data_IF_675214912253
#
_entry.id   IF_675214912253
#
_cell.length_a   1.000
_cell.length_b   1.000
_cell.length_c   1.000
_cell.angle_alpha   90.00
_cell.angle_beta   90.00
_cell.angle_gamma   90.00
#
_symmetry.space_group_name_H-M   'P 1'
#
loop_
_entity.id
_entity.type
_entity.pdbx_description
1 polymer ?
#
# COMPACT_ATOMS: atom_id res chain seq x y z
N UNK A 1 27.53 14.56 -4.97
CA UNK A 1 26.97 13.66 -4.19
C UNK A 1 26.04 14.97 -3.98
N UNK A 2 25.26 14.90 -4.56
CA UNK A 2 23.84 16.02 -4.36
C UNK A 2 22.96 15.23 -3.46
N UNK A 3 23.05 15.67 -2.36
CA UNK A 3 21.46 15.19 -1.26
C UNK A 3 20.33 15.51 -2.24
N UNK A 4 19.37 14.81 -2.22
CA UNK A 4 18.22 14.32 -2.70
C UNK A 4 17.28 15.50 -1.78
N UNK A 5 17.06 16.50 -1.73
CA UNK A 5 16.71 17.96 -1.63
C UNK A 5 14.69 17.33 -2.08
N UNK A 6 14.11 16.79 -0.63
CA UNK A 6 12.89 16.70 -0.92
C UNK A 6 11.66 18.22 -1.26
N UNK A 7 12.57 19.06 -1.20
CA UNK A 7 11.77 20.50 -1.08
C UNK A 7 10.89 20.71 -2.71
N UNK A 8 11.34 19.87 -3.73
CA UNK A 8 10.39 19.94 -4.94
C UNK A 8 9.31 19.17 -5.23
N UNK A 9 9.08 18.60 -3.66
CA UNK A 9 8.24 17.12 -3.70
C UNK A 9 6.40 18.22 -3.94
N UNK A 10 5.98 17.79 -5.08
CA UNK A 10 5.11 18.41 -5.30
C UNK A 10 3.58 16.88 -5.34
N UNK A 11 2.79 17.42 -4.12
CA UNK A 11 1.80 16.65 -3.91
C UNK A 11 1.57 15.82 -5.10
N UNK A 12 0.70 14.81 -5.12
CA UNK A 12 -0.07 13.94 -6.54
C UNK A 12 -1.21 14.30 -6.59
N UNK A 13 -1.81 15.47 -5.78
CA UNK A 13 -2.91 16.33 -5.80
C UNK A 13 -3.17 17.03 -6.14
N UNK A 14 -3.65 17.50 -7.37
CA UNK A 14 -3.92 18.74 -8.58
C UNK A 14 -3.22 19.37 -9.19
N UNK A 15 -1.64 18.29 -10.08
CA UNK A 15 -1.62 18.61 -11.60
C UNK A 15 -1.07 17.44 -12.08
N UNK A 16 -2.23 17.30 -13.07
CA UNK A 16 -2.16 15.93 -14.21
C UNK A 16 -2.25 17.31 -15.40
N UNK A 17 -1.41 18.51 -15.58
CA UNK A 17 -1.44 18.83 -17.13
C UNK A 17 -1.25 17.29 -17.80
N UNK A 18 -1.80 16.94 -18.68
CA UNK A 18 -2.14 16.21 -19.74
C UNK A 18 -1.54 17.26 -20.87
N UNK A 19 -0.68 16.95 -21.09
CA UNK A 19 0.67 16.94 -22.35
C UNK A 19 1.39 16.54 -22.87
N UNK A 20 1.46 14.72 -21.91
CA UNK A 20 1.64 13.81 -22.78
C UNK A 20 0.24 12.83 -23.25
N UNK A 21 -0.51 12.99 -23.71
CA UNK A 21 -1.66 12.34 -24.94
C UNK A 21 -2.20 13.18 -25.76
N UNK A 22 -1.78 12.25 -26.82
CA UNK A 22 -1.93 12.83 -28.08
C UNK A 22 -3.13 13.20 -28.30
N UNK A 23 -3.94 14.20 -28.59
CA UNK A 23 -5.46 14.03 -28.69
C UNK A 23 -5.54 13.03 -30.18
N UNK A 24 -5.91 11.82 -30.43
CA UNK A 24 -6.56 11.71 -31.18
C UNK A 24 -8.38 11.45 -31.73
N UNK A 25 -8.61 13.29 -31.75
CA UNK A 25 -9.94 13.35 -31.88
C UNK A 25 -10.06 12.88 -33.53
N UNK A 26 -10.78 11.86 -33.64
CA UNK A 26 -11.12 12.03 -35.18
C UNK A 26 -12.23 13.02 -35.69
N UNK A 27 -12.28 13.64 -36.65
CA UNK A 27 -12.92 14.70 -37.03
C UNK A 27 -14.73 13.99 -37.50
N UNK A 28 -15.44 14.82 -36.95
CA UNK A 28 -16.39 14.75 -38.13
C UNK A 28 -17.51 16.35 -37.14
N UNK A 29 -17.07 16.88 -38.97
CA UNK A 29 -17.56 18.41 -39.39
C UNK A 29 -19.34 18.03 -39.05
N UNK A 30 -19.72 19.29 -38.90
CA UNK A 30 -20.86 20.23 -39.71
C UNK A 30 -21.39 21.42 -38.74
N UNK A 31 -20.94 22.29 -39.14
CA UNK A 31 -22.31 23.57 -39.14
C UNK A 31 -22.16 24.75 -38.22
N UNK A 32 -21.59 25.55 -37.88
CA UNK A 32 -21.14 27.02 -38.19
C UNK A 32 -22.75 27.56 -37.18
N UNK A 33 -22.62 28.30 -36.44
CA UNK A 33 -22.59 29.88 -35.75
C UNK A 33 -24.08 30.59 -36.11
N UNK A 34 -24.65 31.77 -35.78
CA UNK A 34 -23.71 32.75 -34.31
C UNK A 34 -24.85 32.61 -33.18
N UNK A 35 -24.00 33.49 -32.39
CA UNK A 35 -24.50 34.14 -30.71
C UNK A 35 -25.36 35.38 -31.34
N UNK A 36 -26.30 35.45 -30.15
CA UNK A 36 -25.79 36.60 -29.55
C UNK A 36 -27.42 36.76 -28.51
N UNK A 37 -27.38 37.88 -27.29
CA UNK A 37 -27.74 38.03 -25.98
C UNK A 37 -28.62 38.64 -25.33
N UNK A 38 -29.63 38.23 -24.52
CA UNK A 38 -29.95 39.34 -23.31
C UNK A 38 -30.56 38.44 -22.16
N UNK A 39 -30.12 39.52 -20.87
CA UNK A 39 -30.84 39.56 -19.48
C UNK A 39 -31.59 38.62 -18.57
N UNK A 40 -31.78 38.47 -17.34
CA UNK A 40 -32.14 38.48 -16.53
C UNK A 40 -33.62 38.25 -16.53
N UNK A 41 -33.77 36.98 -15.69
CA UNK A 41 -34.94 37.58 -14.58
C UNK A 41 -35.22 36.20 -13.43
N UNK A 42 -35.33 36.58 -12.09
CA UNK A 42 -35.61 36.06 -11.11
C UNK A 42 -37.08 35.83 -11.01
N UNK A 43 -37.50 34.54 -11.02
CA UNK A 43 -38.73 33.76 -9.98
C UNK A 43 -38.90 32.42 -10.04
N UNK A 44 -39.09 31.85 -8.82
CA UNK A 44 -39.35 30.47 -8.23
C UNK A 44 -40.71 29.54 -9.18
N UNK A 45 -40.70 28.83 -9.32
CA UNK A 45 -41.69 27.81 -9.43
C UNK A 45 -41.54 26.20 -8.75
N UNK A 46 -41.94 25.43 -7.88
CA UNK A 46 -41.65 24.40 -7.39
C UNK A 46 -41.91 22.94 -8.73
N UNK A 47 -41.44 22.70 -8.93
CA UNK A 47 -41.63 20.81 -9.63
C UNK A 47 -41.22 20.17 -8.63
N UNK A 48 -42.40 19.73 -7.98
CA UNK A 48 -42.29 17.64 -7.66
C UNK A 48 -41.44 16.95 -7.86
N UNK A 49 -40.40 16.51 -7.00
CA UNK A 49 -39.66 15.53 -6.53
C UNK A 49 -40.39 14.02 -6.68
N UNK A 50 -40.84 13.49 -8.19
CA UNK A 50 -41.62 12.27 -7.85
C UNK A 50 -40.45 11.08 -7.80
N UNK A 51 -40.58 10.66 -6.60
CA UNK A 51 -39.71 10.29 -5.55
C UNK A 51 -39.44 8.66 -6.23
N UNK A 52 -39.47 7.72 -7.56
CA UNK A 52 -39.08 6.66 -8.37
C UNK A 52 -37.73 7.26 -9.47
N UNK A 53 -36.45 6.55 -8.08
CA UNK A 53 -35.31 6.11 -8.69
C UNK A 53 -34.50 5.47 -7.35
N UNK A 54 -35.04 5.12 -6.59
CA UNK A 54 -34.48 4.21 -5.17
C UNK A 54 -34.05 2.78 -5.46
N UNK A 55 -33.47 2.83 -6.80
CA UNK A 55 -32.68 1.40 -6.95
C UNK A 55 -31.48 1.53 -7.56
N UNK A 56 -30.54 1.61 -6.70
CA UNK A 56 -28.50 1.64 -7.23
C UNK A 56 -28.49 0.58 -8.50
N UNK A 57 -28.21 1.50 -9.46
CA UNK A 57 -27.99 1.32 -11.15
C UNK A 57 -26.16 0.91 -10.62
N UNK A 58 -25.14 0.92 -9.84
CA UNK A 58 -24.24 0.78 -9.20
C UNK A 58 -23.57 -0.80 -9.30
N UNK A 59 -24.23 -1.70 -9.81
CA UNK A 59 -23.52 -2.91 -9.60
C UNK A 59 -23.04 -3.34 -11.51
N UNK A 60 -23.04 -2.58 -11.87
CA UNK A 60 -22.74 -2.98 -13.42
C UNK A 60 -21.13 -2.63 -13.36
N UNK A 61 -20.42 -1.97 -12.80
CA UNK A 61 -19.29 -2.01 -12.94
C UNK A 61 -18.11 -2.91 -12.12
N UNK A 62 -18.09 -4.00 -11.08
CA UNK A 62 -17.93 -4.89 -10.55
C UNK A 62 -17.40 -6.04 -11.51
N UNK A 63 -16.46 -7.00 -11.42
CA UNK A 63 -16.44 -8.00 -11.62
C UNK A 63 -15.88 -9.09 -10.85
N UNK A 64 -16.94 -10.55 -11.39
CA UNK A 64 -17.10 -11.47 -10.56
C UNK A 64 -16.10 -12.61 -10.99
N UNK A 65 -15.84 -13.59 -10.46
CA UNK A 65 -14.51 -14.52 -10.93
C UNK A 65 -15.18 -15.46 -11.58
N UNK A 66 -16.63 -15.77 -11.92
CA UNK A 66 -17.66 -16.32 -12.72
C UNK A 66 -17.13 -15.34 -14.47
N UNK A 67 -17.15 -14.12 -14.33
CA UNK A 67 -17.46 -13.17 -15.18
C UNK A 67 -15.73 -13.39 -15.80
N UNK A 68 -15.23 -13.37 -15.33
CA UNK A 68 -13.46 -13.03 -15.52
C UNK A 68 -13.06 -14.96 -16.30
N UNK A 69 -13.78 -15.58 -15.78
CA UNK A 69 -13.36 -16.85 -16.18
C UNK A 69 -13.98 -17.10 -17.42
N UNK A 70 -15.23 -16.31 -17.78
CA UNK A 70 -15.84 -16.29 -18.97
C UNK A 70 -15.05 -15.20 -20.33
N UNK A 71 -13.90 -14.40 -19.60
CA UNK A 71 -13.70 -13.65 -20.56
C UNK A 71 -13.42 -12.06 -20.11
N UNK A 72 -14.15 -11.70 -18.99
CA UNK A 72 -14.26 -10.70 -18.55
C UNK A 72 -13.08 -10.10 -17.73
N UNK A 73 -12.41 -8.86 -18.48
CA UNK A 73 -11.18 -8.52 -17.73
C UNK A 73 -11.39 -8.16 -16.12
N UNK A 74 -10.70 -8.96 -15.32
CA UNK A 74 -10.25 -9.29 -13.70
C UNK A 74 -10.75 -7.42 -13.13
N UNK A 75 -9.95 -6.52 -14.02
CA UNK A 75 -10.48 -5.22 -13.28
C UNK A 75 -11.96 -4.02 -13.68
N UNK A 76 -12.30 -5.03 -15.04
CA UNK A 76 -13.58 -4.50 -16.01
C UNK A 76 -13.42 -3.58 -16.87
N UNK A 77 -12.05 -3.61 -17.53
CA UNK A 77 -11.45 -2.72 -18.83
C UNK A 77 -12.25 -3.86 -19.38
N UNK A 78 -13.08 -2.49 -20.70
CA UNK A 78 -13.38 -2.82 -21.90
C UNK A 78 -12.23 -3.07 -23.24
N UNK A 79 -11.51 -3.63 -23.15
CA UNK A 79 -9.97 -3.66 -23.75
C UNK A 79 -11.04 -3.94 -25.50
N UNK A 80 -11.94 -4.39 -25.37
CA UNK A 80 -13.28 -4.31 -27.06
C UNK A 80 -13.28 -3.50 -26.95
N UNK A 81 -13.24 -2.66 -26.66
CA UNK A 81 -13.95 -1.03 -27.12
C UNK A 81 -12.31 -0.01 -26.83
N UNK A 82 -11.09 -0.17 -27.14
CA UNK A 82 -10.29 0.34 -26.71
C UNK A 82 -9.53 0.31 -28.53
N UNK A 83 -8.83 1.05 -28.80
CA UNK A 83 -8.10 1.10 -29.95
C UNK A 83 -6.64 0.09 -29.81
N UNK A 84 -6.51 -0.62 -28.50
CA UNK A 84 -5.04 -1.12 -28.58
C UNK A 84 -5.44 -2.60 -27.60
N UNK A 85 -4.81 -3.31 -27.91
CA UNK A 85 -5.37 -4.56 -26.91
C UNK A 85 -4.69 -4.88 -25.67
N UNK A 86 -5.35 -5.51 -24.78
CA UNK A 86 -4.76 -5.37 -23.68
C UNK A 86 -2.66 -5.83 -23.58
N UNK A 87 -2.46 -6.15 -24.42
CA UNK A 87 -1.06 -6.81 -24.76
C UNK A 87 -0.20 -5.86 -25.05
N UNK A 88 -0.68 -4.95 -25.96
CA UNK A 88 -0.03 -3.78 -27.05
C UNK A 88 -0.05 -2.42 -25.63
N UNK A 89 -1.59 -2.22 -24.89
CA UNK A 89 -1.02 -1.57 -23.53
C UNK A 89 0.00 -2.06 -22.88
N UNK A 90 0.09 -3.60 -22.41
CA UNK A 90 1.22 -3.96 -21.58
C UNK A 90 2.88 -3.86 -22.00
N UNK A 91 3.06 -4.02 -23.54
CA UNK A 91 4.34 -3.70 -23.82
C UNK A 91 4.67 -1.86 -24.09
N UNK A 92 3.45 -1.10 -24.13
CA UNK A 92 3.78 0.00 -24.12
C UNK A 92 4.18 0.77 -22.60
N UNK A 93 3.50 0.03 -21.89
CA UNK A 93 3.63 0.45 -20.48
C UNK A 93 5.21 -0.12 -19.72
N UNK A 94 5.24 -1.28 -20.17
CA UNK A 94 6.54 -1.81 -20.00
C UNK A 94 8.01 -0.82 -20.73
N UNK A 95 7.11 -0.24 -21.54
CA UNK A 95 8.84 0.32 -22.31
C UNK A 95 8.60 1.78 -21.64
N UNK A 96 7.36 2.54 -21.22
CA UNK A 96 7.33 3.80 -21.09
C UNK A 96 7.16 4.02 -19.54
N UNK A 97 7.65 3.29 -18.86
CA UNK A 97 7.73 3.39 -17.01
C UNK A 97 9.10 3.74 -16.92
N UNK A 98 9.19 5.13 -16.59
CA UNK A 98 10.21 5.17 -15.96
C UNK A 98 10.70 5.02 -14.62
N UNK A 99 11.81 4.25 -14.06
CA UNK A 99 12.20 4.25 -12.47
C UNK A 99 12.76 5.39 -12.40
N UNK A 100 13.07 5.75 -10.96
CA UNK A 100 13.58 6.74 -10.36
C UNK A 100 14.69 5.90 -9.94
N UNK A 101 15.79 6.24 -9.97
CA UNK A 101 17.01 5.78 -9.63
C UNK A 101 18.11 6.40 -8.87
N UNK A 102 18.87 6.30 -8.02
CA UNK A 102 20.10 6.54 -7.04
C UNK A 102 21.18 6.09 -7.21
N UNK A 103 20.93 4.46 -7.99
CA UNK A 103 22.06 3.84 -8.33
C UNK A 103 23.49 4.12 -8.48
N UNK A 104 24.76 3.79 -7.55
CA UNK A 104 25.85 3.79 -7.68
C UNK A 104 26.78 2.65 -8.71
N UNK A 105 26.11 1.99 -9.35
CA UNK A 105 26.32 1.14 -10.13
C UNK A 105 25.42 0.50 -11.30
N UNK A 106 25.54 0.20 -12.59
CA UNK A 106 24.55 -0.79 -13.40
C UNK A 106 23.49 -1.68 -12.25
N UNK A 107 22.12 -1.62 -12.96
CA UNK A 107 21.01 -3.04 -12.87
C UNK A 107 21.56 -4.31 -13.42
N UNK A 108 21.85 -4.07 -14.85
CA UNK A 108 22.90 -5.35 -15.16
C UNK A 108 22.95 -6.38 -14.14
N UNK A 109 24.21 -5.96 -13.34
CA UNK A 109 25.05 -6.91 -12.90
C UNK A 109 23.95 -7.59 -11.86
N UNK A 110 23.19 -6.98 -11.36
CA UNK A 110 21.73 -7.71 -9.92
C UNK A 110 21.03 -8.81 -10.91
N UNK A 111 20.57 -8.67 -11.98
CA UNK A 111 19.46 -9.95 -13.13
C UNK A 111 20.92 -10.72 -12.63
N UNK A 112 22.28 -11.24 -12.48
CA UNK A 112 22.80 -12.28 -12.13
C UNK A 112 23.01 -12.89 -10.74
N UNK A 113 22.56 -11.90 -10.12
CA UNK A 113 22.19 -12.49 -8.86
C UNK A 113 20.92 -13.11 -7.76
N UNK A 114 19.79 -12.40 -9.24
CA UNK A 114 18.43 -13.06 -9.35
C UNK A 114 18.54 -14.27 -9.21
N UNK A 115 17.59 -14.67 -8.31
CA UNK A 115 16.84 -16.17 -8.42
C UNK A 115 16.38 -16.97 -9.75
N UNK A 116 16.25 -17.62 -9.93
CA UNK A 116 15.39 -18.11 -11.15
C UNK A 116 14.08 -18.96 -10.71
N UNK A 117 12.96 -17.68 -11.17
CA UNK A 117 12.27 -18.29 -10.44
C UNK A 117 11.27 -19.29 -11.51
N UNK A 118 10.16 -20.17 -11.40
CA UNK A 118 9.35 -20.54 -12.22
C UNK A 118 8.34 -19.89 -12.36
N UNK A 119 7.83 -18.80 -13.44
CA UNK A 119 6.53 -18.39 -13.22
C UNK A 119 5.87 -18.93 -13.74
N UNK A 120 4.41 -18.83 -13.60
CA UNK A 120 2.95 -19.86 -13.71
C UNK A 120 2.59 -20.56 -12.73
N UNK A 121 2.69 -20.98 -11.44
CA UNK A 121 2.22 -21.46 -10.45
C UNK A 121 0.88 -20.09 -10.03
N UNK A 122 0.02 -20.85 -9.86
CA UNK A 122 -1.53 -20.30 -9.15
C UNK A 122 -1.41 -20.49 -8.03
N UNK A 123 -1.34 -19.55 -6.83
CA UNK A 123 -1.37 -19.87 -5.30
C UNK A 123 -2.60 -19.00 -4.83
N UNK A 124 -3.00 -18.12 -5.32
CA UNK A 124 -4.76 -17.12 -5.37
C UNK A 124 -4.95 -17.38 -6.68
N UNK A 125 -6.54 -17.37 -6.52
CA UNK A 125 -7.47 -17.23 -7.53
C UNK A 125 -8.00 -16.08 -7.45
N UNK A 126 -8.07 -15.46 -8.91
CA UNK A 126 -8.95 -14.22 -8.66
C UNK A 126 -10.59 -14.58 -8.22
N UNK A 127 -11.05 -13.81 -7.21
CA UNK A 127 -12.23 -13.84 -6.52
C UNK A 127 -13.43 -13.21 -6.91
N UNK A 128 -12.79 -11.49 -6.89
CA UNK A 128 -13.77 -10.23 -7.46
C UNK A 128 -13.18 -8.95 -7.05
N UNK A 129 -13.45 -8.59 -7.75
CA UNK A 129 -13.50 -6.48 -7.77
C UNK A 129 -14.19 -5.97 -7.67
N UNK A 130 -14.19 -4.92 -7.09
CA UNK A 130 -15.21 -3.62 -6.58
C UNK A 130 -14.95 -2.30 -7.37
N UNK A 131 -15.49 -1.56 -7.91
CA UNK A 131 -15.18 0.12 -7.91
C UNK A 131 -15.81 0.46 -7.05
N UNK A 132 -16.43 -0.02 -6.21
CA UNK A 132 -17.15 1.17 -4.76
C UNK A 132 -16.44 1.41 -4.05
N UNK A 133 -15.12 0.84 -3.71
CA UNK A 133 -13.86 1.66 -2.93
C UNK A 133 -12.67 1.51 -3.81
N UNK A 134 -11.88 2.79 -4.08
CA UNK A 134 -10.87 3.15 -4.66
C UNK A 134 -10.08 3.71 -3.63
N UNK A 135 -8.64 3.44 -3.48
CA UNK A 135 -7.23 3.62 -2.92
C UNK A 135 -7.46 4.81 -3.34
N UNK A 136 -7.03 6.14 -2.60
CA UNK A 136 -5.95 7.40 -2.59
C UNK A 136 -4.12 7.25 -2.21
N UNK A 137 -3.37 7.65 -3.11
CA UNK A 137 -2.21 7.85 -2.92
C UNK A 137 -1.68 9.07 -2.88
N UNK A 138 -0.75 9.38 -1.62
CA UNK A 138 -0.28 10.62 -1.14
C UNK A 138 0.91 10.88 -1.97
N UNK A 139 2.07 10.22 -1.58
CA UNK A 139 2.94 10.04 -2.10
C UNK A 139 3.46 8.79 -2.93
N UNK A 140 4.72 9.14 -4.26
CA UNK A 140 4.62 8.52 -5.10
C UNK A 140 6.04 7.03 -4.96
N UNK A 141 5.88 7.05 -3.50
CA UNK A 141 6.69 5.70 -2.77
C UNK A 141 6.13 4.92 -1.53
N UNK A 142 5.32 5.39 -1.43
CA UNK A 142 4.95 5.06 0.24
C UNK A 142 3.15 4.03 -0.29
N UNK A 143 3.43 3.04 0.45
CA UNK A 143 2.23 1.67 -0.19
C UNK A 143 1.62 1.13 1.15
N UNK A 144 1.64 1.64 2.10
CA UNK A 144 0.70 1.05 3.22
C UNK A 144 -0.72 1.45 3.34
N UNK A 145 -1.27 1.55 2.23
CA UNK A 145 -2.68 2.18 2.50
C UNK A 145 -3.40 0.93 2.52
N UNK A 146 -3.66 -0.02 2.75
CA UNK A 146 -4.09 -1.53 3.07
C UNK A 146 -4.19 -2.38 3.66
N UNK A 147 -5.45 -2.77 4.44
CA UNK A 147 -4.90 -3.60 5.81
C UNK A 147 -6.21 -4.67 5.61
N UNK A 148 -6.15 -6.24 5.97
CA UNK A 148 -7.39 -6.45 6.26
C UNK A 148 -7.00 -7.40 7.64
N UNK A 149 -8.20 -7.21 8.08
CA UNK A 149 -8.07 -8.13 9.67
C UNK A 149 -9.28 -9.24 9.62
N UNK A 150 -9.90 -9.39 8.29
CA UNK A 150 -10.33 -10.80 8.23
C UNK A 150 -10.27 -10.82 6.56
N UNK A 151 -10.44 -12.33 6.10
CA UNK A 151 -11.19 -12.26 4.67
C UNK A 151 -12.41 -11.51 4.58
N UNK A 152 -13.12 -11.46 5.04
CA UNK A 152 -14.49 -10.72 4.81
C UNK A 152 -14.18 -8.94 4.79
N UNK A 153 -13.12 -8.45 5.88
CA UNK A 153 -12.74 -7.13 6.60
C UNK A 153 -11.58 -6.30 5.80
N UNK A 154 -11.58 -5.45 5.33
CA UNK A 154 -10.71 -4.52 4.54
C UNK A 154 -10.51 -3.00 4.90
N UNK A 155 -9.55 -2.49 5.18
CA UNK A 155 -9.87 -1.28 5.75
C UNK A 155 -8.83 -0.71 4.62
N UNK A 156 -8.83 0.61 4.12
CA UNK A 156 -8.24 1.19 3.22
C UNK A 156 -8.49 2.70 3.54
N UNK A 157 -7.09 3.55 2.32
CA UNK A 157 -7.32 4.89 2.38
C UNK A 157 -7.92 5.00 0.99
N UNK A 158 -9.07 6.22 1.26
CA UNK A 158 -9.90 6.94 0.14
C UNK A 158 -10.19 8.12 0.48
N UNK A 159 -9.58 9.19 -0.38
CA UNK A 159 -9.44 10.89 -0.17
C UNK A 159 -8.87 11.17 1.10
N UNK A 160 -9.66 11.33 2.01
CA UNK A 160 -9.64 11.85 3.65
C UNK A 160 -9.74 11.01 3.98
N UNK A 161 -10.47 10.07 4.02
CA UNK A 161 -10.77 8.77 4.97
C UNK A 161 -10.80 7.36 5.03
N UNK A 162 -10.36 6.97 6.23
CA UNK A 162 -10.50 5.37 5.64
C UNK A 162 -11.69 4.76 5.67
N UNK A 163 -11.68 3.65 4.68
CA UNK A 163 -12.99 3.17 4.70
C UNK A 163 -12.24 1.63 5.27
N UNK A 164 -13.52 0.67 5.57
CA UNK A 164 -13.98 -0.57 5.72
C UNK A 164 -14.82 -0.97 4.67
N UNK A 165 -14.59 -1.70 4.31
CA UNK A 165 -15.00 -2.75 3.29
C UNK A 165 -15.37 -4.02 3.48
N UNK A 166 -16.99 -4.40 3.61
CA UNK A 166 -16.99 -5.67 4.21
C UNK A 166 -17.30 -6.42 2.88
N UNK A 167 -16.24 -7.52 2.16
CA UNK A 167 -16.36 -8.78 1.43
C UNK A 167 -18.03 -9.54 1.30
N UNK A 168 -18.27 -9.65 2.62
CA UNK A 168 -19.60 -10.50 2.53
C UNK A 168 -20.80 -9.02 2.44
N UNK A 169 -21.07 -8.25 3.51
CA UNK A 169 -22.02 -7.49 3.05
C UNK A 169 -22.21 -6.72 1.50
N UNK A 170 -20.71 -6.54 0.55
CA UNK A 170 -20.28 -5.85 -0.03
C UNK A 170 -20.75 -4.19 -0.23
N UNK A 171 -20.55 -4.08 0.93
CA UNK A 171 -20.62 -2.78 1.25
C UNK A 171 -19.44 -1.84 2.36
N UNK A 172 -19.19 -0.75 1.88
CA UNK A 172 -17.98 0.32 2.39
C UNK A 172 -18.85 1.25 3.46
N UNK A 173 -17.84 1.39 4.75
CA UNK A 173 -18.60 2.50 5.53
C UNK A 173 -17.18 3.17 6.40
N UNK A 174 -17.20 4.43 6.40
CA UNK A 174 -15.93 5.37 6.70
C UNK A 174 -16.05 4.99 8.21
N UNK A 175 -14.80 4.76 8.31
CA UNK A 175 -14.22 4.55 10.20
C UNK A 175 -13.48 5.90 10.46
N UNK A 176 -12.93 6.25 10.00
CA UNK A 176 -11.77 7.37 10.14
C UNK A 176 -12.19 8.99 9.25
N UNK A 177 -12.50 10.16 9.78
CA UNK A 177 -12.68 11.20 8.34
C UNK A 177 -11.44 12.20 8.90
N UNK A 178 -10.58 12.60 7.99
CA UNK A 178 -9.68 13.09 8.96
C UNK A 178 -9.29 14.65 7.62
N UNK A 179 -10.58 14.99 7.43
CA UNK A 179 -10.85 16.12 6.26
C UNK A 179 -10.99 17.01 7.08
N UNK A 180 -11.60 17.03 8.51
CA UNK A 180 -12.33 17.85 9.40
C UNK A 180 -11.32 17.43 10.66
N UNK A 181 -11.58 19.01 11.88
CA UNK A 181 -10.60 18.61 12.77
C UNK A 181 -10.67 17.28 13.74
N UNK A 182 -9.80 16.90 14.14
CA UNK A 182 -10.02 15.66 14.90
C UNK A 182 -9.59 16.24 16.56
N UNK A 183 -10.09 15.83 17.53
CA UNK A 183 -9.92 15.78 18.76
C UNK A 183 -9.95 14.92 18.77
N UNK A 184 -8.80 14.51 20.27
CA UNK A 184 -8.14 12.85 20.55
C UNK A 184 -9.60 12.49 22.13
N UNK A 185 -9.99 11.54 21.87
CA UNK A 185 -10.69 11.28 23.05
C UNK A 185 -10.14 10.71 24.47
N UNK A 186 -9.53 10.66 24.28
CA UNK A 186 -7.94 10.69 25.50
C UNK A 186 -7.61 11.92 26.00
N UNK A 187 -7.81 12.01 27.25
CA UNK A 187 -7.13 13.03 27.91
C UNK A 187 -6.20 12.68 28.58
N UNK A 188 -4.73 13.50 28.42
CA UNK A 188 -3.54 13.45 29.34
C UNK A 188 -3.68 14.18 29.90
N UNK A 189 -3.22 14.15 31.43
CA UNK A 189 -3.18 15.18 32.06
C UNK A 189 -1.43 16.47 32.43
N UNK A 190 -2.11 17.26 31.71
CA UNK A 190 -0.86 18.34 31.45
C UNK A 190 -0.77 18.42 30.15
N UNK A 191 -1.20 17.60 29.25
CA UNK A 191 -0.84 17.91 27.64
C UNK A 191 -2.48 18.43 27.01
N UNK A 192 -2.07 19.35 26.74
CA UNK A 192 -3.14 20.06 25.79
C UNK A 192 -3.43 19.11 24.63
N UNK A 193 -4.01 18.26 24.49
CA UNK A 193 -4.14 17.96 22.90
C UNK A 193 -4.45 19.20 21.75
N UNK A 194 -3.40 18.58 21.09
CA UNK A 194 -3.44 19.68 18.93
C UNK A 194 -4.25 18.40 18.58
N UNK A 195 -5.57 19.54 17.99
CA UNK A 195 -6.11 19.26 17.32
C UNK A 195 -5.51 18.78 15.66
N UNK A 196 -5.35 18.09 14.48
CA UNK A 196 -5.31 17.75 13.83
C UNK A 196 -6.49 17.49 12.05
N UNK A 197 -5.84 18.21 11.37
CA UNK A 197 -7.20 18.17 10.16
C UNK A 197 -6.46 18.22 9.15
N UNK A 198 -6.98 17.73 8.25
CA UNK A 198 -6.84 17.75 6.42
C UNK A 198 -5.26 16.93 6.36
N UNK A 199 -5.43 16.03 7.57
CA UNK A 199 -4.29 14.84 7.39
C UNK A 199 -4.19 14.18 6.06
N UNK A 200 -3.59 14.13 5.16
CA UNK A 200 -2.76 13.02 4.08
C UNK A 200 -2.26 12.57 4.47
N UNK A 201 -2.92 11.13 4.95
CA UNK A 201 -2.48 9.68 5.37
C UNK A 201 -1.42 9.35 4.20
N UNK A 202 -0.15 8.61 4.81
CA UNK A 202 0.76 8.77 4.03
C UNK A 202 0.93 6.96 4.57
N UNK A 203 0.60 6.32 5.78
CA UNK A 203 0.56 4.81 5.84
C UNK A 203 -0.30 4.28 6.94
N UNK A 204 -0.62 3.79 6.90
CA UNK A 204 -2.06 2.96 7.73
C UNK A 204 -1.16 1.67 8.33
N UNK A 205 -1.89 1.14 9.22
CA UNK A 205 -1.81 -0.18 10.19
C UNK A 205 -3.29 -0.21 10.84
N UNK A 206 -4.13 -1.85 10.94
CA UNK A 206 -4.76 -2.08 11.90
C UNK A 206 -4.50 -3.89 12.52
N UNK A 207 -4.12 -3.39 13.88
CA UNK A 207 -3.54 -4.57 14.74
C UNK A 207 -4.23 -4.51 15.72
N UNK A 208 -5.79 -5.78 15.88
CA UNK A 208 -5.66 -6.11 17.03
C UNK A 208 -6.67 -5.22 17.85
N UNK A 209 -7.30 -4.65 16.77
CA UNK A 209 -8.36 -3.74 16.51
C UNK A 209 -8.20 -1.66 17.18
N UNK A 210 -6.72 -1.85 16.65
CA UNK A 210 -6.03 -0.56 16.98
C UNK A 210 -6.16 0.07 15.68
N UNK A 211 -6.52 0.77 15.08
CA UNK A 211 -6.09 1.48 14.11
C UNK A 211 -4.67 2.82 13.96
N UNK A 212 -3.85 2.73 13.59
CA UNK A 212 -2.81 3.50 13.37
C UNK A 212 -2.51 4.34 11.90
N UNK A 213 -2.43 5.72 12.04
CA UNK A 213 -2.54 5.95 10.41
C UNK A 213 -1.35 7.21 10.64
N UNK A 214 -0.59 7.09 9.60
CA UNK A 214 0.58 8.46 9.43
C UNK A 214 0.26 9.37 8.69
N UNK A 215 0.41 10.81 9.25
CA UNK A 215 0.15 11.84 8.24
C UNK A 215 1.84 12.42 7.35
N UNK A 216 1.08 12.83 6.55
CA UNK A 216 2.54 13.45 5.25
C UNK A 216 3.22 14.71 5.95
N UNK A 217 2.74 15.65 7.27
CA UNK A 217 3.43 16.75 7.77
C UNK A 217 3.80 15.79 9.43
N UNK A 218 3.85 14.56 9.36
CA UNK A 218 4.43 13.63 10.37
C UNK A 218 3.08 14.01 11.65
N UNK A 219 2.18 13.64 11.26
CA UNK A 219 1.36 13.20 12.03
C UNK A 219 0.61 11.78 12.26
N UNK A 220 0.55 11.42 13.83
CA UNK A 220 -0.09 9.86 13.90
C UNK A 220 -1.33 10.11 14.67
N UNK A 221 -2.25 9.43 14.08
CA UNK A 221 -3.66 9.12 14.55
C UNK A 221 -3.69 7.56 14.78
N UNK A 222 -4.28 7.58 16.21
CA UNK A 222 -4.93 6.12 16.90
C UNK A 222 -6.07 6.39 17.15
N UNK A 223 -6.88 4.92 16.31
CA UNK A 223 -8.65 5.05 16.83
C UNK A 223 -8.75 3.38 17.44
N UNK A 224 -8.98 2.63 18.36
CA UNK A 224 -10.03 1.54 18.70
C UNK A 224 -11.29 1.76 17.56
N UNK A 225 -11.23 0.79 16.83
CA UNK A 225 -12.55 0.11 15.83
C UNK A 225 -13.46 -0.07 16.29
N UNK A 226 -13.49 -0.46 17.87
CA UNK A 226 -14.45 -0.74 18.47
C UNK A 226 -15.18 0.39 19.30
N UNK A 227 -14.51 1.46 19.25
CA UNK A 227 -15.00 3.01 20.30
C UNK A 227 -15.11 3.69 18.81
N UNK A 228 -16.32 4.54 19.31
CA UNK A 228 -16.39 5.32 18.61
C UNK A 228 -15.17 6.76 18.87
N UNK A 229 -15.07 7.55 17.79
CA UNK A 229 -13.74 8.75 18.28
C UNK A 229 -12.62 8.36 18.23
N UNK A 230 -11.21 9.32 17.83
CA UNK A 230 -10.16 8.64 17.89
C UNK A 230 -9.55 8.98 19.29
N UNK A 231 -8.52 7.71 19.82
CA UNK A 231 -7.84 8.01 20.96
C UNK A 231 -7.01 8.50 21.41
N UNK A 232 -5.73 8.78 20.27
CA UNK A 232 -5.29 9.53 20.40
C UNK A 232 -4.99 10.61 19.06
N UNK A 233 -4.49 11.84 18.52
CA UNK A 233 -3.63 12.31 17.41
C UNK A 233 -3.01 13.18 17.89
N UNK A 234 -1.62 13.46 17.57
CA UNK A 234 -0.51 14.58 17.26
C UNK A 234 0.66 14.54 16.61
N UNK A 235 0.77 15.98 16.00
CA UNK A 235 1.77 16.27 15.25
C UNK A 235 3.31 15.60 16.24
N UNK A 236 3.91 14.26 15.86
CA UNK A 236 4.92 13.85 16.34
C UNK A 236 6.59 14.19 15.91
N UNK A 237 6.13 15.22 15.29
CA UNK A 237 7.85 15.94 15.60
C UNK A 237 7.69 17.41 14.71
N UNK A 238 8.45 18.40 15.47
CA UNK A 238 8.69 19.97 15.05
C UNK A 238 9.19 19.79 13.73
N UNK A 239 9.23 19.36 13.11
CA UNK A 239 10.07 19.37 11.69
C UNK A 239 8.18 19.45 10.38
N UNK A 240 8.28 20.29 9.71
CA UNK A 240 6.96 20.11 8.87
C UNK A 240 6.81 19.37 7.68
N UNK A 241 8.29 19.29 7.22
CA UNK A 241 8.84 18.34 6.17
C UNK A 241 8.97 16.84 6.45
N UNK A 242 8.41 16.46 7.98
CA UNK A 242 8.93 14.88 8.42
C UNK A 242 7.58 14.07 8.19
N UNK A 243 7.58 13.45 7.28
CA UNK A 243 6.45 12.93 6.69
C UNK A 243 6.43 11.24 7.85
N UNK A 244 5.58 10.72 8.59
CA UNK A 244 5.44 9.74 8.85
C UNK A 244 4.98 8.51 7.74
N UNK A 245 6.59 8.34 7.36
CA UNK A 245 6.73 7.11 6.46
C UNK A 245 6.00 5.62 6.47
N UNK A 246 6.16 5.10 7.79
CA UNK A 246 5.53 3.88 8.19
C UNK A 246 5.75 3.76 9.73
N UNK A 247 4.20 3.32 9.47
CA UNK A 247 3.44 2.64 11.34
C UNK A 247 3.90 1.33 10.98
N UNK A 248 4.43 0.67 12.79
CA UNK A 248 4.34 -0.84 12.62
C UNK A 248 3.42 -1.00 14.19
N UNK A 249 2.76 -1.91 14.29
CA UNK A 249 1.99 -1.80 15.82
C UNK A 249 2.91 -3.65 16.31
N UNK A 250 3.24 -3.48 17.17
CA UNK A 250 3.90 -4.87 17.66
C UNK A 250 3.83 -5.24 19.31
N UNK A 251 4.21 -6.38 19.35
CA UNK A 251 3.94 -6.46 20.97
C UNK A 251 5.44 -7.17 21.22
N UNK A 252 6.16 -6.48 22.17
CA UNK A 252 7.13 -6.31 22.93
C UNK A 252 7.72 -7.70 23.99
N UNK A 253 8.65 -8.01 24.23
CA UNK A 253 8.45 -9.58 24.70
C UNK A 253 8.20 -9.42 26.15
N UNK A 254 7.92 -8.44 26.55
CA UNK A 254 6.63 -7.87 27.75
C UNK A 254 5.30 -8.64 27.72
N UNK A 255 4.46 -8.61 26.33
CA UNK A 255 3.78 -8.90 25.89
C UNK A 255 2.84 -7.39 25.34
N UNK A 256 3.00 -6.38 25.96
CA UNK A 256 2.82 -5.00 26.09
C UNK A 256 2.97 -4.38 24.98
N UNK A 257 1.77 -3.93 23.90
CA UNK A 257 1.28 -3.32 22.85
C UNK A 257 2.10 -1.97 22.58
N UNK A 258 2.76 -1.82 21.40
CA UNK A 258 3.70 -0.55 21.35
C UNK A 258 3.48 -0.10 19.43
N UNK A 259 3.35 1.27 19.27
CA UNK A 259 3.13 2.08 18.03
C UNK A 259 4.58 2.32 17.78
N UNK A 260 5.23 2.26 16.42
CA UNK A 260 5.99 2.60 16.70
C UNK A 260 6.27 3.11 15.01
N UNK A 261 6.78 4.17 14.67
CA UNK A 261 6.87 5.17 13.58
C UNK A 261 8.14 5.69 12.81
N UNK A 262 8.21 5.62 11.48
CA UNK A 262 9.42 5.90 10.76
C UNK A 262 8.90 7.09 10.01
N UNK A 263 9.89 8.00 10.45
CA UNK A 263 9.47 9.85 9.94
C UNK A 263 10.92 9.92 8.72
N UNK A 264 10.82 10.97 8.12
CA UNK A 264 11.65 11.86 7.12
C UNK A 264 12.60 12.33 8.24
N UNK A 265 12.64 12.90 9.19
CA UNK A 265 13.87 13.29 10.19
C UNK A 265 14.49 12.43 10.79
N UNK A 266 14.88 11.20 10.19
CA UNK A 266 15.60 10.43 10.35
C UNK A 266 15.72 10.10 11.68
N UNK A 267 14.21 9.58 12.46
CA UNK A 267 13.45 9.36 13.46
C UNK A 267 12.87 8.16 13.86
N UNK A 268 12.47 7.12 14.70
CA UNK A 268 12.21 6.06 14.68
C UNK A 268 11.19 6.58 15.79
N UNK A 269 10.02 6.51 16.34
CA UNK A 269 9.61 7.03 17.86
C UNK A 269 8.64 5.81 18.11
N UNK A 270 8.97 5.08 19.35
CA UNK A 270 8.02 4.54 20.17
C UNK A 270 6.64 5.10 21.16
N UNK A 271 5.52 4.48 20.94
CA UNK A 271 4.95 4.91 22.09
C UNK A 271 4.28 3.79 22.93
N UNK A 272 3.41 3.69 23.98
CA UNK A 272 2.79 2.69 24.84
C UNK A 272 1.29 2.60 23.66
N UNK A 273 0.72 1.24 23.00
CA UNK A 273 -0.55 1.62 23.03
C UNK A 273 -1.33 1.58 23.56
N UNK A 274 -1.67 1.80 24.98
CA UNK A 274 -2.60 1.54 25.67
C UNK A 274 -2.79 3.50 26.27
N UNK A 275 -2.06 4.14 26.19
CA UNK A 275 -2.01 5.82 27.10
C UNK A 275 -1.58 6.48 25.95
N UNK A 276 -0.53 5.89 24.54
CA UNK A 276 0.08 6.51 23.68
C UNK A 276 1.24 7.84 23.93
N UNK A 277 1.72 6.98 25.33
CA UNK A 277 3.07 7.98 26.37
C UNK A 277 4.28 7.51 25.31
N UNK A 278 4.71 8.80 24.81
CA UNK A 278 6.24 8.20 24.18
C UNK A 278 7.47 7.67 25.01
N UNK A 279 7.84 6.23 24.87
CA UNK A 279 8.97 5.50 25.25
C UNK A 279 10.03 5.72 25.04
N UNK A 280 10.43 6.10 23.74
CA UNK A 280 11.79 6.06 22.66
C UNK A 280 11.63 6.68 21.82
N UNK A 281 12.62 7.42 21.32
CA UNK A 281 13.03 8.06 19.98
C UNK A 281 14.37 7.74 19.40
N UNK A 282 14.91 7.24 18.64
CA UNK A 282 15.80 6.83 18.55
C UNK A 282 16.34 7.63 16.33
N UNK A 283 17.20 8.13 16.83
CA UNK A 283 18.04 8.61 15.91
C UNK A 283 19.01 8.06 14.73
N UNK A 284 18.63 8.53 13.37
CA UNK A 284 19.48 7.78 12.48
C UNK A 284 20.03 8.54 11.23
N UNK A 285 21.15 8.10 10.80
CA UNK A 285 21.80 9.31 9.80
C UNK A 285 20.87 9.57 8.47
N UNK A 286 19.72 9.34 8.19
CA UNK A 286 18.98 9.19 7.13
C UNK A 286 17.69 9.35 7.16
N UNK A 287 16.98 9.69 6.22
CA UNK A 287 15.29 9.45 6.51
C UNK A 287 15.27 8.19 6.34
N UNK A 288 14.11 7.84 7.44
CA UNK A 288 13.64 5.93 7.35
C UNK A 288 12.49 6.21 6.82
N UNK A 289 12.87 5.62 5.81
CA UNK A 289 11.32 5.44 4.67
C UNK A 289 10.86 3.81 5.47
N UNK A 290 11.07 2.85 6.11
CA UNK A 290 10.21 1.97 6.36
C UNK A 290 10.97 1.29 8.02
N UNK A 291 10.34 0.81 8.29
CA UNK A 291 10.28 -0.17 9.49
C UNK A 291 10.14 -1.58 9.91
N UNK A 292 10.13 -2.22 10.40
CA UNK A 292 9.42 -3.53 10.69
C UNK A 292 9.74 -3.78 11.93
N UNK A 293 8.94 -4.50 12.74
CA UNK A 293 9.33 -5.36 13.89
C UNK A 293 9.53 -6.99 13.78
N UNK A 294 10.48 -7.48 14.32
CA UNK A 294 10.13 -8.78 14.55
C UNK A 294 9.30 -9.86 15.36
N UNK A 295 8.90 -10.82 14.66
CA UNK A 295 7.49 -11.44 15.18
C UNK A 295 7.72 -11.56 16.75
N UNK A 296 9.08 -12.05 17.71
CA UNK A 296 9.07 -11.52 18.96
C UNK A 296 9.39 -10.87 19.51
N UNK A 297 9.20 -9.36 18.95
CA UNK A 297 9.42 -8.14 19.21
C UNK A 297 10.70 -7.20 19.74
N UNK A 298 12.17 -7.92 19.55
CA UNK A 298 13.19 -7.90 20.16
C UNK A 298 13.91 -7.07 18.98
N UNK A 299 14.16 -7.14 18.02
CA UNK A 299 14.65 -6.74 16.29
C UNK A 299 13.87 -6.32 15.74
N UNK A 300 14.39 -4.59 14.91
CA UNK A 300 13.71 -3.82 14.45
C UNK A 300 14.75 -3.89 13.53
N UNK A 301 14.21 -4.16 12.29
CA UNK A 301 14.69 -3.58 10.96
C UNK A 301 14.55 -2.21 10.65
N UNK A 302 15.52 -1.14 9.97
CA UNK A 302 15.41 0.09 9.41
C UNK A 302 15.58 0.28 8.18
N UNK A 303 14.90 1.02 7.62
CA UNK A 303 15.08 0.83 6.08
C UNK A 303 15.16 2.50 5.74
N UNK A 304 15.99 2.87 4.51
CA UNK A 304 15.57 4.79 4.45
C UNK A 304 16.85 4.77 3.36
N UNK A 305 16.93 6.31 3.18
CA UNK A 305 17.86 6.82 2.30
C UNK A 305 19.88 6.06 2.67
N UNK A 306 19.42 5.03 2.49
CA UNK A 306 21.13 4.29 2.60
C UNK A 306 20.22 2.39 1.74
N UNK A 307 21.67 2.01 0.88
CA UNK A 307 21.37 1.06 0.78
C UNK A 307 21.82 -0.14 1.85
N UNK A 308 22.10 0.28 2.47
CA UNK A 308 21.65 -1.19 4.35
C UNK A 308 20.47 -0.92 5.01
N UNK A 309 20.27 -2.00 5.07
CA UNK A 309 18.99 -1.84 6.13
C UNK A 309 19.89 -2.19 7.43
N UNK A 310 19.59 -1.68 8.49
CA UNK A 310 20.10 -1.53 9.54
C UNK A 310 19.35 -3.09 10.94
N UNK A 311 19.99 -3.58 11.32
CA UNK A 311 18.98 -3.96 12.62
C UNK A 311 19.93 -3.96 14.24
N UNK A 312 18.75 -3.40 14.71
CA UNK A 312 18.65 -2.38 15.72
C UNK A 312 17.69 -3.60 16.64
N UNK A 313 18.19 -3.46 18.19
CA UNK A 313 17.32 -3.80 19.12
C UNK A 313 16.11 -2.99 19.46
N UNK A 314 14.69 -3.68 19.43
CA UNK A 314 13.56 -2.61 19.21
C UNK A 314 13.09 -1.98 20.26
N UNK A 315 13.66 -2.35 22.12
CA UNK A 315 13.72 -1.18 22.90
C UNK A 315 14.23 -0.30 23.16
N UNK A 316 15.71 -0.38 22.71
CA UNK A 316 16.66 0.84 22.52
C UNK A 316 17.19 1.46 21.38
N UNK A 317 16.63 0.67 20.30
CA UNK A 317 17.38 1.25 19.03
C UNK A 317 19.04 0.85 18.77
N UNK A 318 19.30 0.75 19.51
CA UNK A 318 21.15 0.27 19.31
C UNK A 318 20.95 -0.64 17.94
N UNK A 319 21.67 -0.26 17.32
CA UNK A 319 22.11 -1.01 15.31
C UNK A 319 22.91 -2.37 16.25
N UNK A 320 22.62 -3.38 16.09
CA UNK A 320 23.41 -4.60 16.16
C UNK A 320 24.22 -5.15 14.67
N UNK A 321 23.63 -5.13 14.01
CA UNK A 321 24.31 -5.35 12.78
C UNK A 321 23.46 -4.62 11.83
N UNK A 322 23.92 -4.63 10.10
CA UNK A 322 23.64 -4.42 8.62
C UNK A 322 23.44 -5.12 7.95
N UNK A 323 22.41 -5.29 6.84
CA UNK A 323 22.68 -6.55 5.92
C UNK A 323 22.93 -5.21 4.35
N UNK A 324 23.82 -6.48 3.98
CA UNK A 324 24.11 -5.36 2.48
C UNK A 324 23.99 -6.10 1.42
N UNK A 325 23.76 -5.26 0.17
CA UNK A 325 23.65 -6.03 -0.94
C UNK A 325 22.57 -5.09 -2.10
N UNK A 326 21.70 -4.29 -1.44
CA UNK A 326 20.76 -3.56 -2.35
C UNK A 326 21.62 -2.47 -2.61
N UNK A 327 21.14 -2.14 -3.75
CA UNK A 327 22.38 -0.90 -4.34
C UNK A 327 21.37 0.60 -4.54
N UNK A 328 19.73 0.69 -3.56
CA UNK A 328 19.45 2.03 -3.88
C UNK A 328 18.62 2.25 -2.48
N UNK A 329 17.69 3.10 -2.56
CA UNK A 329 16.92 3.43 -1.21
C UNK A 329 15.92 2.42 -1.19
N UNK A 330 15.46 1.57 0.18
CA UNK A 330 14.68 0.28 0.73
C UNK A 330 13.63 0.90 0.84
N UNK A 331 12.13 0.69 1.01
CA UNK A 331 11.01 1.18 1.29
C UNK A 331 10.12 0.27 1.86
N UNK A 332 10.48 -0.71 1.83
CA UNK A 332 9.57 -1.94 2.40
C UNK A 332 10.07 -2.92 2.89
N UNK A 333 9.63 -3.48 3.74
CA UNK A 333 10.22 -4.53 4.97
C UNK A 333 9.11 -5.30 5.74
N UNK A 334 9.61 -6.94 5.51
CA UNK A 334 8.42 -7.76 6.22
C UNK A 334 9.34 -9.01 6.86
N UNK A 335 8.75 -9.20 7.68
CA UNK A 335 9.22 -10.68 8.55
C UNK A 335 8.45 -11.78 8.24
N UNK A 336 9.10 -12.85 8.22
CA UNK A 336 8.65 -14.12 7.91
C UNK A 336 8.20 -14.44 9.59
N UNK A 337 7.10 -14.40 9.72
CA UNK A 337 6.40 -15.38 11.09
C UNK A 337 7.26 -15.72 11.90
N UNK A 338 8.16 -17.09 11.48
CA UNK A 338 9.18 -17.88 12.25
C UNK A 338 10.42 -16.85 13.14
N UNK A 339 10.33 -15.58 12.80
CA UNK A 339 11.12 -14.57 12.68
C UNK A 339 12.27 -14.64 12.47
N UNK A 340 12.95 -15.80 11.24
CA UNK A 340 14.04 -16.31 10.98
C UNK A 340 14.53 -15.40 9.21
N UNK A 341 14.20 -15.25 8.47
CA UNK A 341 13.52 -14.31 7.59
C UNK A 341 13.32 -13.22 7.51
N UNK A 342 14.18 -11.95 7.04
CA UNK A 342 13.56 -10.58 6.57
C UNK A 342 14.04 -10.37 5.25
N UNK A 343 12.55 -10.16 4.45
CA UNK A 343 12.70 -9.63 3.37
C UNK A 343 12.57 -7.83 3.40
N UNK A 344 13.45 -7.52 2.28
CA UNK A 344 13.54 -5.63 1.84
C UNK A 344 13.25 -6.06 0.82
N UNK A 345 12.04 -4.39 0.41
CA UNK A 345 12.63 -4.09 -0.81
C UNK A 345 12.56 -2.69 -1.60
N UNK A 346 13.17 -2.63 -2.69
CA UNK A 346 14.01 -1.78 -3.03
C UNK A 346 14.02 -0.64 -4.42
N UNK A 347 14.33 0.34 -4.05
CA UNK A 347 14.20 1.00 -5.29
C UNK A 347 15.43 0.56 -6.67
N UNK A 348 16.46 -0.62 -6.76
CA UNK A 348 17.29 -1.17 -7.27
C UNK A 348 16.55 -2.10 -8.21
N UNK A 349 14.83 -2.69 -8.22
CA UNK A 349 13.82 -3.36 -8.76
C UNK A 349 13.60 -5.10 -7.83
N UNK A 350 14.90 -5.16 -7.06
CA UNK A 350 14.37 -6.14 -6.31
C UNK A 350 13.89 -6.24 -4.43
N UNK A 351 13.45 -7.74 -4.63
CA UNK A 351 13.71 -8.18 -2.79
C UNK A 351 14.92 -8.92 -2.54
N UNK A 352 15.20 -8.70 -1.60
CA UNK A 352 16.46 -9.71 -0.83
C UNK A 352 15.60 -10.51 0.23
N UNK A 353 16.17 -11.60 0.39
CA UNK A 353 15.83 -12.22 1.70
C UNK A 353 17.21 -12.67 2.38
N UNK A 354 17.02 -12.46 3.58
CA UNK A 354 17.96 -12.60 4.66
C UNK A 354 17.60 -13.62 5.91
N UNK A 355 18.60 -14.32 6.45
CA UNK A 355 18.56 -15.49 7.33
C UNK A 355 19.12 -13.99 8.25
N UNK A 356 18.45 -14.15 9.58
CA UNK A 356 19.31 -12.90 10.63
C UNK A 356 20.03 -13.83 11.22
N UNK A 357 20.55 -15.17 10.87
CA UNK A 357 21.39 -15.99 11.75
C UNK A 357 22.69 -15.58 11.37
N UNK A 358 22.72 -15.04 10.22
CA UNK A 358 23.78 -14.90 9.23
C UNK A 358 23.62 -13.31 8.25
N UNK A 359 23.86 -12.64 8.47
CA UNK A 359 23.81 -11.25 8.19
C UNK A 359 25.01 -10.98 7.08
N UNK A 360 25.75 -11.92 6.40
CA UNK A 360 26.71 -11.57 6.05
C UNK A 360 26.55 -11.45 4.52
N UNK A 361 25.34 -12.40 3.98
CA UNK A 361 24.70 -12.03 2.44
C UNK A 361 23.22 -12.48 2.81
N UNK A 362 22.62 -12.25 1.53
CA UNK A 362 21.09 -12.58 0.98
C UNK A 362 21.21 -14.14 1.05
N UNK A 363 19.97 -14.95 1.25
CA UNK A 363 19.64 -16.06 1.35
C UNK A 363 19.13 -15.94 -0.48
N UNK A 364 18.58 -15.01 -0.74
CA UNK A 364 17.93 -14.98 -2.36
C UNK A 364 17.69 -13.53 -2.26
N UNK A 365 17.83 -13.53 -4.01
CA UNK A 365 17.30 -12.34 -4.52
C UNK A 365 16.27 -12.52 -5.95
N UNK A 366 15.13 -11.92 -5.22
CA UNK A 366 13.92 -11.44 -6.26
C UNK A 366 14.13 -10.41 -6.92
N UNK A 367 13.48 -10.82 -8.10
CA UNK A 367 13.76 -9.48 -9.41
C UNK A 367 11.94 -9.32 -9.66
N UNK A 368 11.59 -7.86 -9.45
CA UNK A 368 10.59 -7.34 -10.01
C UNK A 368 10.61 -7.25 -11.65
N UNK A 369 9.46 -6.77 -12.35
CA UNK A 369 9.01 -7.11 -13.76
C UNK A 369 9.35 -5.62 -14.38
N UNK A 370 8.83 -4.66 -13.91
CA UNK A 370 8.46 -3.19 -13.96
C UNK A 370 9.53 -2.39 -13.25
N UNK A 371 9.52 -2.45 -11.96
CA UNK A 371 10.19 -1.21 -11.13
C UNK A 371 10.49 -1.74 -9.56
N UNK A 372 10.34 -0.71 -8.70
CA UNK A 372 11.08 -0.95 -7.46
C UNK A 372 9.74 -1.49 -6.48
N UNK A 373 10.64 -2.64 -5.65
CA UNK A 373 9.72 -2.84 -4.44
C UNK A 373 8.98 -2.01 -3.69
N UNK A 374 7.63 -2.18 -3.85
CA UNK A 374 7.38 -0.88 -2.61
C UNK A 374 6.34 -1.47 -1.24
N UNK A 375 5.89 -2.89 -1.66
CA UNK A 375 5.43 -3.44 -0.19
C UNK A 375 5.28 -5.45 -0.59
N UNK A 376 5.68 -5.70 0.91
CA UNK A 376 5.88 -6.80 1.17
C UNK A 376 5.65 -7.23 2.35
N UNK A 377 4.43 -8.41 2.09
CA UNK A 377 3.93 -9.35 3.66
C UNK A 377 4.21 -10.58 3.11
N UNK A 378 4.33 -11.52 4.70
CA UNK A 378 4.34 -12.83 4.46
C UNK A 378 2.86 -13.39 4.87
N UNK A 379 2.57 -13.97 4.28
CA UNK A 379 1.23 -15.10 4.95
C UNK A 379 0.98 -15.16 6.50
N UNK A 380 0.33 -15.40 7.35
CA UNK A 380 0.80 -15.82 9.01
C UNK A 380 1.22 -17.23 9.17
N UNK A 381 1.04 -18.03 7.73
CA UNK A 381 1.34 -19.53 7.94
C UNK A 381 2.78 -19.39 7.05
N UNK A 382 3.47 -18.19 6.98
CA UNK A 382 4.82 -18.49 6.45
C UNK A 382 4.57 -18.78 5.06
N UNK A 383 3.53 -19.30 4.48
CA UNK A 383 4.32 -20.19 3.28
C UNK A 383 4.34 -19.13 2.37
N UNK A 384 3.68 -18.09 1.93
CA UNK A 384 4.18 -17.23 1.08
C UNK A 384 4.26 -15.58 1.23
N UNK A 385 5.50 -15.11 0.80
CA UNK A 385 5.56 -13.82 0.62
C UNK A 385 5.06 -12.83 -0.78
N UNK A 386 4.12 -12.21 -0.15
CA UNK A 386 3.59 -11.10 -1.47
C UNK A 386 4.45 -10.01 -1.80
N UNK A 387 4.87 -9.72 -2.90
CA UNK A 387 5.78 -8.19 -3.49
C UNK A 387 5.05 -7.54 -4.52
N UNK A 388 4.57 -6.02 -4.23
CA UNK A 388 4.11 -5.40 -4.86
C UNK A 388 4.81 -4.48 -5.50
N UNK A 389 5.00 -3.80 -6.70
CA UNK A 389 5.75 -3.17 -7.22
C UNK A 389 5.29 -1.72 -7.29
N UNK A 390 5.39 -0.48 -8.09
CA UNK A 390 4.26 0.64 -7.74
C UNK A 390 3.09 0.67 -8.07
N UNK A 391 3.13 -0.12 -9.25
CA UNK A 391 2.06 -0.26 -10.23
C UNK A 391 2.01 -1.96 -10.81
N UNK A 392 1.44 -2.34 -11.49
CA UNK A 392 0.85 -3.09 -12.18
C UNK A 392 1.14 -5.04 -11.87
N UNK A 393 2.09 -4.95 -11.31
CA UNK A 393 2.54 -6.32 -10.96
C UNK A 393 2.23 -7.14 -9.07
N UNK A 394 2.01 -7.99 -8.72
CA UNK A 394 1.77 -8.29 -7.74
C UNK A 394 2.46 -9.45 -7.97
N UNK A 395 3.77 -10.65 -6.94
CA UNK A 395 4.32 -11.23 -7.29
C UNK A 395 3.80 -11.83 -6.01
N UNK A 396 3.92 -13.48 -6.08
CA UNK A 396 3.19 -14.43 -4.94
C UNK A 396 4.93 -15.37 -5.16
N UNK A 397 5.33 -15.34 -4.00
CA UNK A 397 6.74 -16.79 -4.00
C UNK A 397 6.45 -17.31 -2.95
N UNK A 398 6.54 -19.02 -3.23
CA UNK A 398 6.29 -20.10 -2.00
C UNK A 398 7.38 -20.48 -1.36
N UNK A 399 7.66 -19.74 0.05
CA UNK A 399 8.65 -19.83 0.60
C UNK A 399 9.34 -21.38 0.78
N UNK A 400 8.79 -21.87 0.91
CA UNK A 400 9.19 -23.78 1.03
C UNK A 400 9.55 -24.20 0.07
N UNK A 401 9.15 -23.82 -1.15
CA UNK A 401 9.90 -24.37 -2.61
C UNK A 401 11.56 -23.57 -2.45
N UNK A 402 12.11 -22.82 -0.94
CA UNK A 402 13.21 -21.68 -1.64
C UNK A 402 13.16 -20.79 -2.39
N UNK A 403 11.47 -20.27 -2.62
CA UNK A 403 11.19 -18.82 -3.16
C UNK A 403 11.16 -19.13 -4.59
N UNK A 404 11.60 -20.59 -5.44
CA UNK A 404 11.79 -20.95 -6.70
C UNK A 404 10.50 -20.57 -7.52
N UNK A 405 9.08 -21.01 -7.04
CA UNK A 405 8.11 -21.12 -7.24
C UNK A 405 7.36 -20.00 -7.20
N UNK A 406 6.69 -19.07 -8.83
CA UNK A 406 6.28 -17.73 -8.39
C UNK A 406 4.85 -18.33 -8.93
N UNK A 407 3.95 -16.89 -9.09
CA UNK A 407 2.60 -16.52 -9.34
C UNK A 407 2.66 -15.13 -9.41
N UNK A 408 2.99 -14.08 -10.92
CA UNK A 408 2.73 -13.31 -10.79
C UNK A 408 0.81 -13.08 -11.27
N UNK A 409 0.15 -11.55 -11.04
CA UNK A 409 -1.16 -11.37 -11.04
C UNK A 409 -0.43 -9.38 -11.76
N UNK A 410 -1.10 -9.90 -13.02
CA UNK A 410 -0.44 -8.93 -13.88
C UNK A 410 -2.06 -8.05 -13.75
N UNK A 411 -1.78 -6.29 -13.91
CA UNK A 411 -3.20 -5.43 -13.11
C UNK A 411 -2.87 -4.35 -13.87
N UNK A 412 -3.82 -3.03 -13.71
CA UNK A 412 -2.92 -1.97 -14.36
C UNK A 412 -3.47 -1.15 -13.39
N UNK A 413 -2.97 0.12 -12.71
CA UNK A 413 -2.80 1.20 -12.24
C UNK A 413 -1.63 0.90 -11.10
N UNK A 414 -2.00 2.47 -10.22
CA UNK A 414 -0.54 2.12 -9.22
C UNK A 414 -1.10 1.58 -7.61
N UNK A 415 -0.34 0.58 -7.11
CA UNK A 415 -1.10 -0.35 -6.29
C UNK A 415 -0.76 0.21 -5.14
N UNK A 416 -1.80 0.93 -4.09
CA UNK A 416 -1.30 1.40 -2.83
C UNK A 416 -1.73 0.87 -1.36
N UNK A 417 -2.01 -0.22 -1.92
CA UNK A 417 -1.13 -1.73 -0.80
C UNK A 417 -1.59 -3.13 -0.97
N UNK A 418 -1.15 -3.62 -0.47
CA UNK A 418 -1.51 -5.75 -0.33
C UNK A 418 -1.35 -6.07 1.09
N UNK A 419 -3.05 -6.66 0.83
CA UNK A 419 -2.64 -7.55 2.66
C UNK A 419 -3.08 -8.90 2.28
N UNK A 420 -2.20 -9.84 2.89
CA UNK A 420 -3.07 -11.02 3.23
C UNK A 420 -4.35 -11.16 4.14
N UNK A 421 -5.31 -11.77 4.37
CA UNK A 421 -6.40 -11.83 5.65
C UNK A 421 -5.65 -12.96 6.33
N UNK A 422 -6.05 -12.90 8.03
CA UNK A 422 -4.71 -13.14 8.96
C UNK A 422 -5.03 -14.86 9.07
N UNK A 423 -5.99 -15.36 8.26
CA UNK A 423 -6.56 -16.79 8.11
C UNK A 423 -5.82 -17.05 6.53
N UNK A 424 -4.78 -16.62 6.06
CA UNK A 424 -4.77 -17.16 4.91
C UNK A 424 -5.40 -16.94 3.52
N UNK A 425 -6.18 -16.79 3.91
CA UNK A 425 -7.42 -17.21 2.75
C UNK A 425 -7.79 -16.25 1.72
N UNK A 426 -7.49 -15.18 1.74
CA UNK A 426 -7.63 -14.27 0.98
C UNK A 426 -6.27 -13.32 0.96
N UNK A 427 -6.28 -12.36 -0.59
CA UNK A 427 -5.08 -11.27 -0.93
C UNK A 427 -6.25 -10.77 -1.18
N UNK A 428 -5.91 -9.46 -0.85
CA UNK A 428 -6.61 -7.82 -1.02
C UNK A 428 -5.25 -7.28 -1.73
N UNK A 429 -5.37 -6.19 -2.96
CA UNK A 429 -5.11 -5.89 -3.50
C UNK A 429 -5.86 -4.23 -4.14
N UNK A 430 -5.15 -3.11 -3.24
CA UNK A 430 -5.96 -1.75 -3.85
C UNK A 430 -5.34 -1.21 -4.59
N UNK A 431 -6.18 -0.91 -5.90
CA UNK A 431 -5.50 0.04 -6.73
C UNK A 431 -6.32 1.40 -6.44
N UNK A 432 -5.39 2.50 -7.32
CA UNK A 432 -4.84 3.90 -6.63
C UNK A 432 -5.49 3.87 -8.49
N UNK A 433 -5.85 4.43 -9.28
CA UNK A 433 -6.27 5.08 -10.40
C UNK A 433 -7.35 5.70 -10.62
N UNK A 434 -7.42 6.43 -11.59
CA UNK A 434 -8.44 7.81 -12.02
C UNK A 434 -9.62 6.80 -12.29
N UNK A 435 -9.98 5.76 -12.87
CA UNK A 435 -10.81 5.34 -14.18
C UNK A 435 -10.54 3.99 -13.59
N UNK A 436 -10.15 2.93 -13.20
CA UNK A 436 -10.26 1.87 -12.79
C UNK A 436 -9.75 1.29 -11.33
N UNK A 437 -9.83 2.56 -10.43
CA UNK A 437 -9.43 2.35 -9.25
C UNK A 437 -10.53 1.38 -8.40
N UNK A 438 -9.65 0.68 -7.68
CA UNK A 438 -10.57 -0.68 -7.22
C UNK A 438 -9.94 -1.32 -6.14
N UNK A 439 -10.52 -2.31 -5.12
CA UNK A 439 -10.26 -3.12 -4.53
C UNK A 439 -10.03 -4.74 -5.18
N UNK A 440 -8.88 -5.09 -5.52
CA UNK A 440 -8.89 -6.71 -5.94
C UNK A 440 -9.33 -7.50 -5.11
N UNK A 441 -10.00 -8.99 -5.16
CA UNK A 441 -9.69 -9.71 -3.74
C UNK A 441 -9.27 -11.53 -4.86
N UNK A 442 -8.60 -11.79 -3.88
CA UNK A 442 -7.96 -12.93 -4.61
C UNK A 442 -7.98 -14.52 -3.49
N UNK A 443 -8.74 -15.36 -3.68
CA UNK A 443 -8.68 -16.45 -2.66
C UNK A 443 -7.85 -17.43 -2.96
N UNK A 444 -7.03 -18.08 -1.72
CA UNK A 444 -6.43 -18.75 -1.99
C UNK A 444 -6.26 -20.31 -2.32
N UNK A 445 -5.49 -20.58 -3.20
CA UNK A 445 -5.61 -22.13 -3.98
C UNK A 445 -5.28 -23.41 -2.88
N UNK A 446 -6.52 -23.88 -2.49
CA UNK A 446 -6.10 -25.32 -1.89
C UNK A 446 -5.76 -26.27 -2.87
N UNK A 447 -4.55 -27.12 -3.03
CA UNK A 447 -4.38 -28.16 -3.65
C UNK A 447 -4.87 -29.43 -2.35
N UNK A 448 -6.36 -29.83 -2.68
CA UNK A 448 -6.70 -30.83 -2.24
C UNK A 448 -6.07 -31.90 -2.62
N UNK A 449 -5.17 -32.58 -2.05
CA UNK A 449 -4.06 -33.87 -2.46
C UNK A 449 -5.14 -34.66 -2.27
N UNK A 450 -6.17 -34.73 -1.63
CA UNK A 450 -7.17 -36.01 -1.33
C UNK A 450 -8.65 -36.43 -2.14
N UNK A 451 -9.03 -35.66 -3.33
CA UNK A 451 -9.65 -35.90 -3.93
C UNK A 451 -9.14 -36.35 -5.44
N UNK A 452 -8.24 -37.60 -5.79
CA UNK A 452 -8.08 -37.99 -6.82
C UNK A 452 -8.92 -39.67 -6.28
N UNK A 453 -9.76 -40.04 -6.94
CA UNK A 453 -9.85 -41.56 -6.87
C UNK A 453 -9.48 -42.01 -8.24
N UNK A 454 -8.54 -42.73 -7.82
CA UNK A 454 -7.81 -43.96 -8.51
C UNK A 454 -9.11 -44.80 -8.65
N UNK A 455 -10.03 -44.63 -9.47
CA UNK A 455 -11.14 -45.51 -10.38
C UNK A 455 -11.47 -45.49 -11.86
#
# INVERSE_FOLDING_TARGET
MEHFNNDDLECVGDYYHDDDVPDFQGQNSADILPQQPSHADYHDSDFDVDDEDLLPSNAKTDTTASEARNGKDIQGIPWERLNYSRDEYRETRLKQYKNYESLSRSRHHLHKECLNVQKGKTFYDFFFNTRLVKSTIVHFQLRNLLWATSKHDVYLMQNYSVMHWSAVLRRGKEVLNVAKPIVPSLKRPGFLAQPVSRVQISTMIVKENLMVAGGFHGELICKNLKQPGVLFCDKITTDDTAITNAVDVYRNPAGSLRVITANNDSQVRVFDAENFASLGCFNYDWSVNNISVSPDGKLLAVLGDSSECLIADANNGKVTGSLKGHLDYSFASAWHPDGRILATGNQDTTCRLWDIRNLSQSLAVLKGRMGAIRALRFTSDGRFLAMAEPADFVHIFDSHSGYVQGQEIDLFGEIAGISFSPDTEALFVGIADRTYGSLLEFARKRYNYYLDPMF
#
